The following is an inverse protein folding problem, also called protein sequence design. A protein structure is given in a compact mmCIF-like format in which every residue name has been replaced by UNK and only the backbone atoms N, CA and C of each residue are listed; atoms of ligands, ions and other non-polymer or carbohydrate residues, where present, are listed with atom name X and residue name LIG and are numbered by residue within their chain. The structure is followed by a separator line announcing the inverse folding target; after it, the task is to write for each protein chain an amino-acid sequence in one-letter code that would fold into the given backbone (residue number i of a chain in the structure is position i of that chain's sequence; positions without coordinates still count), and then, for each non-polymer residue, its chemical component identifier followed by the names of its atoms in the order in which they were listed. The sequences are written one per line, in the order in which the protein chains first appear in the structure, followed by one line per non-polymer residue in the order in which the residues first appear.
data_IF_089739074992
#
_entry.id   IF_089739074992
#
_cell.length_a   1.000
_cell.length_b   1.000
_cell.length_c   1.000
_cell.angle_alpha   90.00
_cell.angle_beta   90.00
_cell.angle_gamma   90.00
#
_symmetry.space_group_name_H-M   'P 1'
#
loop_
_entity.id
_entity.type
_entity.pdbx_description
1 polymer ?
#
# COMPACT_ATOMS: atom_id res chain seq x y z
N UNK A 1 55.45 24.81 -32.02
CA UNK A 1 55.68 24.18 -30.34
C UNK A 1 54.08 25.31 -30.24
N UNK A 2 53.28 24.48 -29.80
CA UNK A 2 52.11 25.35 -29.04
C UNK A 2 51.52 24.97 -27.99
N UNK A 3 52.08 24.86 -27.24
CA UNK A 3 51.32 24.91 -25.71
C UNK A 3 50.08 24.91 -25.57
N UNK A 4 48.62 24.01 -25.30
CA UNK A 4 47.22 24.37 -25.20
C UNK A 4 47.57 24.24 -23.61
N UNK A 5 46.85 25.01 -22.96
CA UNK A 5 46.39 25.10 -21.61
C UNK A 5 45.51 24.43 -21.68
N UNK A 6 45.17 23.32 -20.86
CA UNK A 6 44.23 22.29 -20.51
C UNK A 6 43.95 22.77 -19.03
N UNK A 7 42.25 23.60 -19.33
CA UNK A 7 41.85 24.18 -17.97
C UNK A 7 40.81 23.07 -17.78
N UNK A 8 40.78 22.47 -16.77
CA UNK A 8 40.20 21.12 -16.13
C UNK A 8 38.94 21.77 -15.07
N UNK A 9 38.14 21.48 -15.86
CA UNK A 9 36.38 22.82 -15.89
C UNK A 9 35.54 21.66 -14.48
N UNK A 10 36.24 20.55 -13.64
CA UNK A 10 35.89 20.09 -12.66
C UNK A 10 35.14 20.55 -11.65
N UNK A 11 34.54 21.62 -11.68
CA UNK A 11 33.73 22.34 -10.25
C UNK A 11 32.55 22.48 -10.61
N UNK A 12 31.58 21.51 -10.89
CA UNK A 12 30.38 21.64 -10.84
C UNK A 12 29.49 20.42 -9.98
N UNK A 13 28.41 21.01 -9.25
CA UNK A 13 27.78 20.53 -8.33
C UNK A 13 28.20 19.53 -7.21
N UNK A 14 28.60 20.45 -6.69
CA UNK A 14 28.65 20.06 -5.14
C UNK A 14 26.95 20.92 -4.16
N UNK A 15 25.88 20.51 -4.69
CA UNK A 15 24.88 20.75 -4.09
C UNK A 15 25.31 21.27 -2.58
N UNK A 16 24.64 22.16 -2.19
CA UNK A 16 24.61 22.97 -0.68
C UNK A 16 24.21 21.67 0.54
N UNK A 17 24.81 21.51 1.05
CA UNK A 17 24.07 20.65 2.45
C UNK A 17 23.39 21.54 3.27
N UNK A 18 21.72 21.86 3.14
CA UNK A 18 20.99 23.11 3.01
C UNK A 18 21.30 22.30 4.96
N UNK A 19 21.15 23.71 5.34
CA UNK A 19 20.55 23.65 7.66
C UNK A 19 20.05 22.69 7.38
N UNK A 20 19.97 21.56 8.52
CA UNK A 20 19.04 20.74 9.13
C UNK A 20 17.65 21.31 9.34
N UNK A 21 16.87 21.01 8.89
CA UNK A 21 15.40 21.22 8.87
C UNK A 21 15.20 20.98 10.29
N UNK A 22 14.26 21.63 10.84
CA UNK A 22 13.48 20.88 11.93
C UNK A 22 11.89 19.73 11.25
N UNK A 23 12.09 19.14 10.87
CA UNK A 23 11.13 18.47 10.85
C UNK A 23 9.55 18.62 11.79
N UNK A 24 8.51 19.10 11.22
CA UNK A 24 7.34 19.44 11.86
C UNK A 24 6.69 18.12 11.74
N UNK A 25 5.03 17.93 12.96
CA UNK A 25 4.06 17.24 12.65
C UNK A 25 3.65 16.35 11.37
N UNK A 26 3.68 17.68 10.65
CA UNK A 26 3.12 16.58 9.17
C UNK A 26 4.43 16.27 8.17
N UNK A 27 5.45 16.44 8.20
CA UNK A 27 6.71 16.07 7.92
C UNK A 27 6.82 14.66 8.27
N UNK A 28 6.64 14.42 9.95
CA UNK A 28 6.70 13.12 9.95
C UNK A 28 5.66 12.34 9.90
N UNK A 29 4.27 12.16 9.75
CA UNK A 29 3.36 11.79 9.08
C UNK A 29 3.61 11.23 8.11
N UNK A 30 4.01 12.11 6.58
CA UNK A 30 4.97 11.75 5.95
C UNK A 30 5.86 10.39 6.12
N UNK A 31 6.99 10.71 6.65
CA UNK A 31 7.53 9.69 6.92
C UNK A 31 7.03 8.12 7.45
N UNK A 32 6.07 8.34 8.58
CA UNK A 32 5.21 7.31 9.07
C UNK A 32 4.52 6.71 7.79
N UNK A 33 3.97 7.37 7.50
CA UNK A 33 3.18 6.81 5.77
C UNK A 33 3.63 5.56 4.82
N UNK A 34 4.86 6.84 4.90
CA UNK A 34 5.84 5.98 3.77
C UNK A 34 6.76 4.86 3.86
N UNK A 35 7.25 4.72 5.69
CA UNK A 35 7.37 3.48 6.20
C UNK A 35 6.88 2.79 6.37
N UNK A 36 5.22 3.07 6.66
CA UNK A 36 4.17 1.73 6.72
C UNK A 36 4.05 0.89 5.59
N UNK A 37 3.93 1.90 4.26
CA UNK A 37 3.81 1.27 3.45
C UNK A 37 5.03 0.79 2.38
N UNK A 38 6.42 0.69 2.95
CA UNK A 38 7.75 0.84 2.43
C UNK A 38 8.17 2.24 0.97
N UNK A 39 7.06 1.92 0.18
CA UNK A 39 7.01 3.17 -0.93
C UNK A 39 5.89 4.09 -0.92
N UNK A 40 5.54 5.18 -1.28
CA UNK A 40 4.46 6.20 -1.73
C UNK A 40 4.50 7.13 -3.12
N UNK A 41 3.34 7.31 -3.72
CA UNK A 41 3.46 8.36 -4.67
C UNK A 41 3.17 9.88 -3.92
N UNK A 42 3.52 10.68 -4.63
CA UNK A 42 2.80 12.17 -4.63
C UNK A 42 1.39 12.50 -4.31
N UNK A 43 0.46 11.94 -5.36
CA UNK A 43 -0.67 10.98 -4.94
C UNK A 43 -0.98 11.11 -3.53
N UNK A 44 -1.07 9.24 -3.70
CA UNK A 44 -1.27 8.83 -2.16
C UNK A 44 -0.58 9.22 -0.71
N UNK A 45 0.42 10.24 -1.11
CA UNK A 45 0.55 11.35 0.17
C UNK A 45 -0.37 12.27 -0.01
N UNK A 46 -0.42 12.95 -1.16
CA UNK A 46 -1.56 14.26 -0.92
C UNK A 46 -2.86 13.53 -0.47
N UNK A 47 -3.66 12.70 -1.25
CA UNK A 47 -4.82 12.02 -0.81
C UNK A 47 -4.61 11.59 0.75
N UNK A 48 -3.48 10.79 1.76
CA UNK A 48 -3.57 10.59 2.89
C UNK A 48 -3.20 11.71 3.84
N UNK A 49 -2.99 12.52 3.72
CA UNK A 49 -2.36 13.44 4.28
C UNK A 49 -1.98 14.80 3.98
N UNK A 50 -1.93 15.64 2.84
CA UNK A 50 -1.93 16.81 2.80
C UNK A 50 -3.26 17.54 1.60
N UNK A 51 -4.62 16.40 2.03
CA UNK A 51 -5.36 17.07 1.15
C UNK A 51 -5.98 17.92 0.90
N UNK A 52 -5.49 19.11 1.76
CA UNK A 52 -5.94 20.62 1.96
C UNK A 52 -5.05 21.68 1.01
N UNK A 53 -3.72 21.01 0.36
CA UNK A 53 -2.94 21.91 -0.09
C UNK A 53 -3.15 21.49 -2.10
N UNK A 54 -2.57 22.20 -2.77
CA UNK A 54 -2.91 21.12 -4.16
C UNK A 54 -1.51 19.98 -4.02
N UNK A 55 -1.52 18.89 -5.18
CA UNK A 55 -0.94 18.04 -5.27
C UNK A 55 0.67 18.17 -5.91
N UNK A 56 0.64 19.40 -6.36
CA UNK A 56 1.95 20.37 -6.36
C UNK A 56 1.81 20.72 -5.32
N UNK A 57 1.75 21.47 -4.56
CA UNK A 57 2.75 21.24 -2.87
C UNK A 57 2.52 20.69 -2.05
N UNK A 58 2.09 19.51 -2.01
CA UNK A 58 2.43 18.23 -1.38
C UNK A 58 3.77 17.71 -2.61
N UNK A 59 3.64 17.50 -3.54
CA UNK A 59 5.20 17.48 -4.48
C UNK A 59 6.39 18.35 -3.89
N UNK A 60 6.12 19.77 -3.49
CA UNK A 60 7.05 20.75 -3.03
C UNK A 60 7.73 20.41 -1.50
N UNK A 61 6.40 20.18 -0.80
CA UNK A 61 7.04 19.28 0.49
C UNK A 61 7.82 18.13 0.30
N UNK A 62 7.40 17.57 -0.59
CA UNK A 62 8.22 16.10 -0.75
C UNK A 62 10.04 16.35 -0.92
N UNK A 63 10.33 17.39 -2.42
CA UNK A 63 11.29 17.54 -2.58
C UNK A 63 12.14 18.39 -1.49
N UNK A 64 11.92 19.11 -0.63
CA UNK A 64 12.43 19.66 0.60
C UNK A 64 12.83 18.47 1.47
N UNK A 65 11.66 17.31 1.73
CA UNK A 65 12.14 15.97 2.48
C UNK A 65 13.81 15.57 1.84
N UNK A 66 13.42 15.55 0.34
CA UNK A 66 14.49 14.82 -0.36
C UNK A 66 15.79 15.34 -0.32
N UNK A 67 15.67 16.88 -0.37
CA UNK A 67 16.90 17.62 -0.34
C UNK A 67 17.51 17.74 1.10
N UNK A 68 16.69 17.24 1.67
CA UNK A 68 17.18 17.30 3.80
C UNK A 68 17.48 15.91 4.13
N UNK A 69 17.61 14.69 2.86
CA UNK A 69 18.20 13.48 2.90
C UNK A 69 17.08 12.46 3.87
N UNK A 70 15.47 12.98 3.86
CA UNK A 70 15.03 11.73 4.67
C UNK A 70 14.36 11.04 3.81
N UNK A 71 13.64 11.22 2.56
CA UNK A 71 13.75 10.25 1.45
C UNK A 71 14.24 10.53 0.66
N UNK A 72 13.79 9.81 -0.66
CA UNK A 72 14.30 9.76 -2.09
C UNK A 72 13.60 9.32 -3.19
N UNK A 73 13.48 10.19 -4.05
CA UNK A 73 12.47 9.45 -5.31
C UNK A 73 13.05 8.36 -5.89
N UNK A 74 12.57 7.56 -6.29
CA UNK A 74 13.22 6.31 -6.90
C UNK A 74 12.25 6.34 -8.25
N UNK A 75 12.59 5.59 -9.50
CA UNK A 75 12.15 5.26 -10.48
C UNK A 75 12.12 3.60 -10.92
N UNK A 76 10.93 3.49 -10.83
CA UNK A 76 10.59 2.10 -11.62
C UNK A 76 10.82 2.26 -12.83
N UNK A 77 11.54 1.28 -13.47
CA UNK A 77 12.28 1.05 -15.14
C UNK A 77 10.76 0.60 -15.77
N UNK A 78 10.78 -0.16 -14.88
CA UNK A 78 9.94 -1.17 -16.09
C UNK A 78 8.18 -0.52 -15.76
N UNK A 79 7.77 -0.42 -15.25
CA UNK A 79 6.58 0.05 -14.86
C UNK A 79 6.64 1.72 -15.05
N UNK A 80 7.53 1.95 -15.22
CA UNK A 80 8.03 3.99 -15.50
C UNK A 80 6.61 4.98 -14.61
N UNK A 81 7.16 4.78 -13.12
CA UNK A 81 6.63 5.63 -12.42
C UNK A 81 7.86 5.80 -11.50
N UNK A 82 7.05 7.07 -10.81
CA UNK A 82 7.93 7.43 -9.78
C UNK A 82 7.38 7.15 -7.96
N UNK A 83 8.06 6.87 -7.16
CA UNK A 83 7.66 6.59 -5.96
C UNK A 83 8.75 7.56 -5.33
N UNK A 84 7.88 7.93 -3.94
CA UNK A 84 9.03 8.32 -2.64
C UNK A 84 9.39 7.22 -1.70
N UNK A 85 10.53 6.62 -1.03
CA UNK A 85 10.75 6.06 -0.36
C UNK A 85 11.69 6.52 0.96
N UNK A 86 11.84 6.06 2.47
CA UNK A 86 12.73 6.57 3.12
C UNK A 86 14.37 6.22 2.94
N UNK A 87 15.03 7.52 2.85
CA UNK A 87 16.86 7.06 3.17
C UNK A 87 16.73 6.61 4.59
N UNK A 88 17.78 6.31 4.76
CA UNK A 88 18.48 5.87 6.15
C UNK A 88 18.32 6.96 7.44
N UNK A 89 18.62 8.20 7.14
CA UNK A 89 18.32 9.27 7.69
C UNK A 89 16.85 9.64 8.20
N UNK A 90 16.48 9.01 7.04
CA UNK A 90 14.89 9.41 7.57
C UNK A 90 14.34 8.10 8.58
N UNK A 91 14.59 7.20 8.07
CA UNK A 91 13.97 5.83 8.95
C UNK A 91 14.68 6.07 10.41
N UNK A 92 15.77 6.67 10.50
CA UNK A 92 16.53 6.80 11.79
C UNK A 92 15.90 7.67 12.88
N UNK A 93 14.61 8.97 11.91
CA UNK A 93 14.58 10.02 12.83
C UNK A 93 13.03 9.86 13.22
N UNK A 94 12.63 8.59 12.31
CA UNK A 94 11.27 7.89 12.53
C UNK A 94 11.36 6.93 13.62
N UNK A 95 12.30 6.11 13.48
CA UNK A 95 13.01 4.72 14.83
C UNK A 95 12.98 5.08 16.13
N UNK A 96 13.41 6.59 16.20
CA UNK A 96 13.29 7.13 17.76
C UNK A 96 12.48 7.29 17.81
N UNK A 97 11.03 7.38 17.35
CA UNK A 97 9.21 7.93 17.70
C UNK A 97 8.56 6.76 17.37
N UNK A 98 9.20 5.29 17.25
CA UNK A 98 8.49 4.16 17.04
C UNK A 98 8.65 2.89 18.12
N UNK A 99 8.08 2.38 18.64
CA UNK A 99 7.98 0.91 19.72
C UNK A 99 9.48 0.45 18.90
N UNK A 100 10.31 -0.17 19.81
CA UNK A 100 10.98 -1.23 19.80
C UNK A 100 10.42 -2.10 18.52
N UNK A 101 11.49 -2.35 17.51
CA UNK A 101 11.37 -3.30 16.14
C UNK A 101 12.00 -4.85 16.79
N UNK A 102 11.61 -5.52 15.82
CA UNK A 102 12.37 -7.08 16.01
C UNK A 102 13.21 -7.36 14.72
N UNK A 103 12.79 -6.04 13.49
CA UNK A 103 13.91 -6.68 12.60
C UNK A 103 13.66 -5.01 12.11
N UNK A 104 14.88 -4.34 11.63
CA UNK A 104 15.02 -2.94 11.31
C UNK A 104 14.76 -3.30 9.47
N UNK A 105 14.36 -2.13 8.64
CA UNK A 105 14.24 -2.44 7.66
C UNK A 105 12.68 -0.87 7.32
N UNK A 106 13.07 -0.47 6.28
CA UNK A 106 12.01 0.76 5.17
C UNK A 106 12.05 0.58 3.95
N UNK A 107 12.64 -0.54 2.94
CA UNK A 107 12.91 -0.56 1.95
C UNK A 107 11.95 -1.61 1.41
N UNK A 108 11.60 -1.54 0.23
CA UNK A 108 11.12 -2.38 -0.62
C UNK A 108 11.58 -2.73 -1.31
N UNK A 109 10.75 -4.59 -1.33
CA UNK A 109 11.62 -5.43 -2.06
C UNK A 109 11.21 -5.72 -3.71
N UNK A 110 10.01 -4.58 -3.84
CA UNK A 110 9.40 -5.12 -4.99
C UNK A 110 8.41 -4.14 -5.26
N UNK A 111 8.74 -2.70 -5.83
CA UNK A 111 8.14 -1.49 -5.82
C UNK A 111 6.83 -1.71 -6.54
N UNK A 112 6.38 -2.71 -7.75
CA UNK A 112 5.45 -2.87 -8.35
C UNK A 112 4.14 -3.56 -7.11
N UNK A 113 4.53 -4.49 -6.70
CA UNK A 113 4.03 -5.41 -5.81
C UNK A 113 3.67 -4.53 -4.08
N UNK A 114 4.48 -3.64 -3.69
CA UNK A 114 4.53 -2.72 -2.82
C UNK A 114 3.17 -1.58 -3.05
N UNK A 115 3.34 -1.41 -4.11
CA UNK A 115 2.30 -0.24 -5.14
C UNK A 115 1.53 -0.86 -5.11
N UNK A 116 0.60 -2.18 -5.78
CA UNK A 116 -0.59 -2.38 -5.64
C UNK A 116 -1.02 -2.99 -4.59
N UNK A 117 -0.36 -2.99 -3.28
CA UNK A 117 -0.52 -3.35 -2.08
C UNK A 117 -0.91 -2.16 -1.99
N UNK A 118 -0.44 -1.01 -1.61
CA UNK A 118 -0.90 0.49 -1.08
C UNK A 118 -2.46 0.74 -1.65
N UNK A 119 -2.24 0.73 -3.13
CA UNK A 119 -3.38 1.11 -3.47
C UNK A 119 -4.66 0.10 -3.12
N UNK A 120 -4.66 -1.20 -3.41
CA UNK A 120 -6.15 -2.10 -3.42
C UNK A 120 -6.20 -2.04 -1.93
N UNK A 121 -5.45 -2.02 -0.62
CA UNK A 121 -5.57 -1.95 0.79
C UNK A 121 -5.84 -1.00 1.20
N UNK A 122 -5.52 0.59 0.95
CA UNK A 122 -6.36 1.88 1.21
C UNK A 122 -7.40 2.28 0.22
N UNK A 123 -7.10 2.30 -1.17
CA UNK A 123 -7.89 3.13 -1.88
C UNK A 123 -8.52 4.33 -2.01
N UNK A 124 -9.41 4.66 -2.14
CA UNK A 124 -9.67 5.51 -1.70
C UNK A 124 -10.79 5.78 -0.15
N UNK A 125 -10.57 5.02 0.73
CA UNK A 125 -10.31 5.35 2.48
C UNK A 125 -9.07 6.08 2.21
N UNK A 126 -8.29 6.33 1.99
CA UNK A 126 -7.13 7.46 2.25
C UNK A 126 -7.54 8.59 2.62
N UNK A 127 -8.26 8.78 1.20
CA UNK A 127 -8.99 9.88 1.07
C UNK A 127 -9.84 10.73 2.07
N UNK A 128 -10.40 9.80 3.10
CA UNK A 128 -11.34 9.79 4.47
C UNK A 128 -10.92 10.17 5.36
N UNK A 129 -10.69 11.21 6.47
CA UNK A 129 -10.79 10.45 7.77
C UNK A 129 -11.69 9.28 8.30
N UNK A 130 -11.45 8.21 8.06
CA UNK A 130 -12.45 7.76 8.96
C UNK A 130 -12.19 6.80 9.91
N UNK A 131 -12.25 7.51 11.60
CA UNK A 131 -12.16 6.66 12.50
C UNK A 131 -11.86 5.63 12.93
N UNK A 132 -13.32 4.63 12.59
CA UNK A 132 -13.71 3.32 12.24
C UNK A 132 -13.00 2.76 11.44
N UNK A 133 -12.08 3.03 10.59
CA UNK A 133 -10.92 1.55 9.90
C UNK A 133 -9.98 2.05 10.17
N UNK A 134 -9.25 1.17 10.29
CA UNK A 134 -8.05 0.58 11.17
C UNK A 134 -7.23 -0.03 10.07
N UNK A 135 -5.64 0.49 9.50
CA UNK A 135 -4.59 -0.57 8.53
C UNK A 135 -4.17 -0.85 9.55
N UNK A 136 -3.63 -2.58 8.90
CA UNK A 136 -2.21 -2.97 9.31
C UNK A 136 -1.39 -3.65 8.40
N UNK A 137 0.07 -3.02 7.64
CA UNK A 137 0.37 -3.21 6.57
C UNK A 137 1.23 -4.58 6.98
N UNK A 138 2.13 -5.22 6.15
CA UNK A 138 2.88 -6.22 5.79
C UNK A 138 4.32 -5.76 6.64
N UNK A 139 4.73 -4.58 6.39
CA UNK A 139 5.60 -3.81 6.99
C UNK A 139 5.44 -3.76 8.72
N UNK A 140 4.29 -3.80 9.33
CA UNK A 140 3.96 -3.52 10.44
C UNK A 140 4.04 -4.92 11.12
N UNK A 141 3.54 -6.11 10.43
CA UNK A 141 3.80 -7.30 10.96
C UNK A 141 5.22 -7.91 11.00
N UNK A 142 5.77 -7.09 10.04
CA UNK A 142 7.01 -7.66 9.57
C UNK A 142 8.32 -7.03 11.51
N UNK A 143 7.57 -5.63 11.54
CA UNK A 143 8.77 -5.28 12.31
C UNK A 143 8.30 -4.97 13.47
N UNK A 144 7.13 -4.73 13.65
CA UNK A 144 7.00 -5.22 15.38
C UNK A 144 6.92 -6.38 15.67
N UNK A 145 6.93 -6.69 17.23
CA UNK A 145 6.38 -7.86 17.92
C UNK A 145 5.41 -7.98 17.96
N UNK A 146 4.63 -9.20 18.02
CA UNK A 146 3.40 -9.68 18.15
C UNK A 146 2.93 -8.96 19.71
N UNK A 147 3.73 -9.44 20.30
CA UNK A 147 3.39 -8.65 21.89
C UNK A 147 2.45 -7.27 21.89
N UNK A 148 2.70 -6.28 20.82
CA UNK A 148 2.73 -5.09 20.11
C UNK A 148 1.60 -4.59 19.01
N UNK A 149 1.07 -5.86 18.63
CA UNK A 149 0.13 -5.82 17.59
C UNK A 149 -1.14 -5.33 18.32
N UNK A 150 -2.03 -4.64 17.85
CA UNK A 150 -3.27 -3.97 17.73
C UNK A 150 -4.08 -5.82 18.41
N UNK A 151 -4.79 -5.65 19.13
CA UNK A 151 -5.55 -7.31 19.44
C UNK A 151 -6.46 -7.62 18.48
N UNK A 152 -6.83 -7.11 17.43
CA UNK A 152 -7.54 -7.35 16.61
C UNK A 152 -7.11 -8.37 15.51
N UNK A 153 -5.66 -7.75 15.45
CA UNK A 153 -4.55 -8.68 14.21
C UNK A 153 -4.59 -9.59 14.74
N UNK A 154 -4.44 -10.72 14.11
CA UNK A 154 -4.10 -12.33 14.28
C UNK A 154 -2.57 -12.43 15.02
N UNK A 155 -2.38 -13.06 15.53
CA UNK A 155 -1.08 -13.05 16.31
C UNK A 155 -0.08 -14.46 15.73
N UNK A 156 -1.14 -14.79 14.33
CA UNK A 156 0.16 -16.04 14.70
C UNK A 156 1.00 -15.62 13.66
N UNK A 157 2.35 -17.09 13.32
CA UNK A 157 3.50 -17.30 12.26
C UNK A 157 2.99 -17.53 11.11
N UNK A 158 2.43 -18.41 11.50
CA UNK A 158 1.72 -19.37 10.12
C UNK A 158 1.99 -18.87 8.61
N UNK A 159 0.88 -17.27 8.86
CA UNK A 159 1.13 -16.43 7.64
C UNK A 159 0.82 -15.42 8.07
N UNK A 160 1.44 -14.37 6.67
CA UNK A 160 1.06 -13.41 7.06
C UNK A 160 0.96 -12.51 5.89
N UNK A 161 -0.44 -12.46 5.62
CA UNK A 161 -1.00 -11.17 4.52
C UNK A 161 0.00 -10.47 4.24
N UNK A 162 -0.33 -9.27 2.78
CA UNK A 162 0.14 -7.91 2.79
C UNK A 162 -0.47 -6.96 3.82
N UNK A 163 -1.67 -7.24 3.58
CA UNK A 163 -2.33 -6.62 5.78
C UNK A 163 -3.63 -6.57 5.58
N UNK A 164 -3.91 -6.22 6.80
CA UNK A 164 -5.10 -6.11 7.63
C UNK A 164 -5.98 -4.91 7.57
N UNK A 165 -7.36 -4.41 7.57
CA UNK A 165 -8.25 -3.58 7.47
C UNK A 165 -9.10 -4.35 8.60
N UNK A 166 -9.09 -3.21 9.48
CA UNK A 166 -10.66 -3.21 10.96
C UNK A 166 -11.68 -2.40 10.29
N UNK A 167 -12.60 -2.56 10.29
CA UNK A 167 -13.85 -2.12 9.97
C UNK A 167 -14.86 -1.94 11.68
N UNK A 168 -14.97 -1.07 12.01
CA UNK A 168 -15.61 -0.70 13.06
C UNK A 168 -17.11 -0.01 12.82
N UNK A 169 -18.07 -0.54 13.29
CA UNK A 169 -19.63 0.08 13.59
C UNK A 169 -20.33 -0.43 14.29
N UNK A 170 -21.19 0.33 15.21
CA UNK A 170 -22.07 0.10 16.23
C UNK A 170 -22.13 -1.16 16.74
N UNK A 171 -22.13 -2.37 15.34
CA UNK A 171 -23.07 -3.73 15.97
C UNK A 171 -21.82 -4.31 14.95
N UNK A 172 -20.87 -4.14 14.54
CA UNK A 172 -19.92 -4.86 13.59
C UNK A 172 -18.22 -4.72 13.95
N UNK A 173 -17.44 -5.41 14.49
CA UNK A 173 -16.23 -5.76 14.47
C UNK A 173 -15.64 -6.37 13.16
N UNK A 174 -15.22 -6.07 12.07
CA UNK A 174 -15.03 -6.89 10.89
C UNK A 174 -13.92 -6.58 10.75
N UNK A 175 -12.48 -7.57 10.41
CA UNK A 175 -11.62 -7.70 10.06
C UNK A 175 -11.15 -8.41 8.67
N UNK A 176 -10.61 -7.71 7.83
CA UNK A 176 -10.48 -7.92 6.50
C UNK A 176 -8.99 -8.33 5.52
N UNK A 177 -8.34 -9.45 5.44
CA UNK A 177 -7.32 -9.68 5.12
C UNK A 177 -7.08 -9.29 3.00
N UNK A 178 -5.66 -8.96 3.03
CA UNK A 178 -5.43 -8.68 1.73
C UNK A 178 -4.56 -9.29 1.35
N UNK A 179 -4.54 -9.72 -0.09
CA UNK A 179 -3.58 -10.88 -0.51
C UNK A 179 -3.01 -10.02 -1.98
N UNK A 180 -2.17 -10.09 -2.58
CA UNK A 180 -2.11 -9.61 -3.86
C UNK A 180 -1.02 -10.42 -4.27
N UNK A 181 -1.50 -11.59 -5.23
CA UNK A 181 -0.51 -12.61 -6.14
C UNK A 181 -0.34 -11.63 -7.53
N UNK A 182 0.65 -11.96 -7.88
CA UNK A 182 1.20 -11.20 -9.14
C UNK A 182 1.87 -12.69 -9.81
N UNK A 183 1.94 -13.60 -9.52
CA UNK A 183 2.53 -14.89 -9.74
C UNK A 183 2.12 -15.97 -9.44
N UNK A 184 2.42 -16.64 -9.83
CA UNK A 184 1.25 -18.17 -9.53
C UNK A 184 2.28 -18.87 -8.99
N UNK A 185 1.81 -19.06 -7.64
CA UNK A 185 2.36 -20.22 -6.81
C UNK A 185 2.82 -21.57 -6.77
N UNK A 186 3.18 -22.82 -6.71
CA UNK A 186 2.59 -23.93 -6.14
C UNK A 186 1.41 -23.74 -5.72
N UNK A 187 0.90 -25.44 -5.84
CA UNK A 187 -0.56 -25.39 -4.95
C UNK A 187 -0.39 -25.93 -3.47
N UNK A 188 0.71 -26.31 -3.50
CA UNK A 188 0.96 -26.34 -2.16
C UNK A 188 1.61 -25.43 -0.67
N UNK A 189 1.65 -24.27 -1.71
CA UNK A 189 1.56 -22.67 -0.81
C UNK A 189 1.00 -22.56 -0.42
N UNK A 190 -0.09 -22.77 -1.93
CA UNK A 190 -2.00 -21.86 -1.30
C UNK A 190 -2.57 -22.59 -0.30
N UNK A 191 -2.04 -24.00 -0.31
CA UNK A 191 -2.75 -24.83 0.46
C UNK A 191 -2.56 -24.59 2.24
N UNK A 192 -1.25 -24.33 2.30
CA UNK A 192 -0.51 -23.81 3.74
C UNK A 192 -1.75 -22.60 3.94
N UNK A 193 -1.38 -21.04 3.00
CA UNK A 193 -2.23 -20.16 3.50
C UNK A 193 -3.78 -19.81 3.11
N UNK A 194 -4.56 -21.17 2.74
CA UNK A 194 -5.53 -21.03 2.80
C UNK A 194 -5.93 -22.07 4.09
N UNK A 195 -5.34 -22.56 4.79
CA UNK A 195 -5.26 -23.80 5.78
C UNK A 195 -5.19 -22.95 6.81
N UNK A 196 -4.35 -22.21 7.04
CA UNK A 196 -4.21 -20.54 8.30
C UNK A 196 -5.57 -20.21 8.34
N UNK A 197 -6.01 -19.63 7.00
CA UNK A 197 -7.61 -19.04 7.37
C UNK A 197 -8.40 -19.36 7.35
N UNK A 198 -8.84 -20.50 6.84
CA UNK A 198 -9.32 -21.75 7.21
C UNK A 198 -9.76 -21.86 8.85
N UNK A 199 -8.82 -21.62 10.00
CA UNK A 199 -8.81 -21.84 11.38
C UNK A 199 -8.81 -20.18 12.01
N UNK A 200 -8.03 -19.41 10.86
CA UNK A 200 -8.59 -17.86 11.83
C UNK A 200 -9.96 -17.67 11.75
N UNK A 201 -10.54 -17.62 12.63
CA UNK A 201 -11.77 -17.08 13.01
C UNK A 201 -11.92 -15.89 13.52
N UNK A 202 -11.11 -14.65 13.41
CA UNK A 202 -11.41 -13.70 13.38
C UNK A 202 -11.03 -12.54 12.36
N UNK A 203 -10.86 -13.36 11.20
CA UNK A 203 -10.79 -12.79 10.02
C UNK A 203 -12.30 -12.96 9.59
N UNK A 204 -13.03 -11.81 8.88
CA UNK A 204 -14.48 -11.95 8.13
C UNK A 204 -14.05 -11.77 6.67
N UNK A 205 -13.16 -11.87 5.75
CA UNK A 205 -12.60 -12.42 4.87
C UNK A 205 -11.70 -11.55 4.25
N UNK A 206 -10.85 -12.68 3.22
CA UNK A 206 -9.98 -12.37 2.45
C UNK A 206 -10.37 -11.89 1.05
N UNK A 207 -9.62 -10.47 0.87
CA UNK A 207 -9.39 -10.15 -0.64
C UNK A 207 -8.15 -10.56 -1.34
N UNK A 208 -8.45 -11.24 -2.26
CA UNK A 208 -7.17 -11.12 -3.29
C UNK A 208 -7.36 -10.89 -4.58
N UNK A 209 -6.29 -9.78 -4.67
CA UNK A 209 -5.76 -9.09 -6.03
C UNK A 209 -5.19 -10.01 -7.01
N UNK A 210 -5.29 -11.38 -7.54
CA UNK A 210 -5.02 -11.91 -8.50
C UNK A 210 -4.59 -11.72 -9.79
N UNK A 211 -3.71 -12.05 -10.74
CA UNK A 211 -2.68 -11.69 -11.88
C UNK A 211 -3.69 -12.18 -12.77
N UNK A 212 -4.34 -12.98 -12.59
CA UNK A 212 -5.07 -13.75 -14.12
C UNK A 212 -6.26 -14.64 -13.67
N UNK A 213 -7.01 -15.09 -14.27
CA UNK A 213 -7.81 -16.22 -13.95
C UNK A 213 -7.24 -17.59 -13.87
N UNK A 214 -6.12 -18.28 -14.13
CA UNK A 214 -5.10 -19.35 -14.13
C UNK A 214 -4.32 -19.01 -12.62
N UNK A 215 -3.99 -17.98 -11.66
CA UNK A 215 -3.98 -18.03 -11.20
C UNK A 215 -4.85 -18.12 -8.99
N UNK A 216 -6.30 -17.50 -10.44
CA UNK A 216 -7.19 -17.99 -9.09
C UNK A 216 -7.79 -19.18 -9.05
N UNK A 217 -7.93 -20.01 -10.56
CA UNK A 217 -8.00 -21.54 -10.56
C UNK A 217 -7.23 -22.37 -9.49
N UNK A 218 -5.88 -22.17 -9.50
CA UNK A 218 -4.74 -22.37 -8.80
C UNK A 218 -5.09 -22.63 -7.44
N UNK A 219 -5.62 -21.36 -7.06
CA UNK A 219 -6.35 -20.91 -5.70
C UNK A 219 -7.32 -21.85 -4.72
N UNK A 220 -8.25 -21.79 -6.04
CA UNK A 220 -9.41 -22.63 -5.84
C UNK A 220 -8.87 -23.93 -5.81
N UNK A 221 -8.34 -24.55 -6.57
CA UNK A 221 -7.66 -26.30 -6.81
C UNK A 221 -7.51 -26.17 -5.80
N UNK A 222 -6.42 -25.76 -4.72
CA UNK A 222 -5.88 -25.77 -3.64
C UNK A 222 -6.82 -25.79 -2.46
N UNK A 223 -7.46 -24.86 -2.26
CA UNK A 223 -9.12 -25.00 -1.54
C UNK A 223 -9.52 -26.31 -1.61
N UNK A 224 -10.02 -26.79 -2.75
CA UNK A 224 -10.83 -28.28 -2.67
C UNK A 224 -9.43 -29.09 -2.38
N UNK A 225 -8.30 -29.05 -2.22
CA UNK A 225 -7.76 -30.22 -1.70
C UNK A 225 -7.72 -29.98 -0.28
N UNK A 226 -8.11 -28.99 0.44
CA UNK A 226 -7.95 -29.06 2.23
C UNK A 226 -9.66 -29.04 2.79
N UNK A 227 -10.11 -29.33 2.13
CA UNK A 227 -11.89 -29.26 2.43
C UNK A 227 -12.14 -28.18 2.87
N UNK A 228 -12.00 -27.36 2.50
CA UNK A 228 -12.06 -25.46 2.77
C UNK A 228 -13.60 -25.66 1.85
N UNK A 229 -15.06 -24.96 2.63
CA UNK A 229 -16.30 -25.54 2.76
C UNK A 229 -16.50 -23.92 2.53
N UNK A 230 -16.36 -22.84 3.36
CA UNK A 230 -16.98 -21.55 3.06
C UNK A 230 -17.25 -21.28 1.79
N UNK A 231 -18.35 -19.77 1.82
CA UNK A 231 -18.76 -19.08 1.12
C UNK A 231 -18.57 -18.11 1.07
N UNK A 232 -18.28 -17.15 0.31
CA UNK A 232 -18.01 -15.15 -0.02
C UNK A 232 -17.29 -15.47 0.99
N UNK A 233 -16.17 -15.86 1.49
CA UNK A 233 -14.95 -15.93 2.03
C UNK A 233 -13.47 -15.45 1.45
N UNK A 234 -13.22 -15.97 0.84
CA UNK A 234 -12.38 -15.78 -0.35
C UNK A 234 -12.75 -14.58 -1.70
N UNK A 235 -12.67 -13.74 -1.86
CA UNK A 235 -12.98 -13.06 -2.55
C UNK A 235 -11.59 -12.12 -3.91
N UNK A 236 -11.95 -12.74 -4.84
CA UNK A 236 -11.30 -12.56 -5.93
C UNK A 236 -11.61 -11.17 -6.84
N UNK A 237 -10.23 -10.49 -6.51
CA UNK A 237 -10.08 -9.03 -8.01
C UNK A 237 -9.63 -9.34 -8.72
N UNK A 238 -9.63 -9.56 -10.19
CA UNK A 238 -9.11 -9.90 -11.24
C UNK A 238 -7.95 -8.25 -11.15
N UNK A 239 -6.63 -8.54 -11.45
CA UNK A 239 -5.73 -7.45 -11.88
C UNK A 239 -6.09 -6.69 -13.18
N UNK A 240 -6.25 -7.10 -14.34
CA UNK A 240 -6.46 -6.60 -15.20
C UNK A 240 -7.49 -5.52 -15.41
N UNK A 241 -8.39 -6.16 -14.29
CA UNK A 241 -9.93 -5.05 -14.06
C UNK A 241 -9.89 -3.87 -12.87
N UNK A 242 -8.69 -4.47 -11.81
CA UNK A 242 -8.58 -3.41 -11.10
C UNK A 242 -7.60 -2.47 -11.35
N UNK A 243 -6.61 -2.47 -12.72
CA UNK A 243 -5.79 -1.00 -13.07
C UNK A 243 -6.43 -0.72 -13.96
N UNK A 244 -8.07 -1.31 -14.75
CA UNK A 244 -8.70 -0.21 -15.69
C UNK A 244 -9.55 0.54 -14.96
N UNK A 245 -10.69 0.12 -13.85
CA UNK A 245 -11.44 0.41 -12.93
C UNK A 245 -11.53 0.54 -11.78
N UNK A 246 -9.93 0.03 -10.56
CA UNK A 246 -9.84 0.07 -9.10
C UNK A 246 -10.85 -0.08 -8.63
N UNK A 247 -11.18 0.68 -7.52
CA UNK A 247 -12.30 0.25 -6.75
C UNK A 247 -13.53 -0.07 -7.41
N UNK A 248 -13.76 0.72 -8.51
CA UNK A 248 -14.99 0.09 -9.65
C UNK A 248 -14.95 -1.65 -10.40
N UNK A 249 -13.81 -2.27 -10.04
CA UNK A 249 -13.64 -3.67 -10.42
C UNK A 249 -14.48 -4.64 -9.79
N UNK A 250 -14.68 -5.56 -10.65
CA UNK A 250 -15.95 -6.72 -10.01
C UNK A 250 -14.86 -7.78 -9.13
N UNK A 251 -15.63 -7.92 -8.08
CA UNK A 251 -15.39 -8.81 -7.27
C UNK A 251 -16.22 -10.35 -7.05
N UNK A 252 -15.48 -11.15 -7.45
CA UNK A 252 -16.02 -12.79 -7.79
C UNK A 252 -15.82 -13.36 -6.22
N UNK A 253 -16.83 -14.50 -5.71
CA UNK A 253 -16.18 -15.04 -5.00
C UNK A 253 -15.92 -16.31 -5.67
N UNK A 254 -15.45 -17.44 -4.54
CA UNK A 254 -14.96 -18.93 -4.77
C UNK A 254 -16.03 -19.25 -5.96
N UNK A 255 -17.00 -19.79 -6.02
CA UNK A 255 -17.99 -19.71 -7.08
C UNK A 255 -17.96 -19.70 -8.32
N UNK A 256 -16.92 -18.58 -8.70
CA UNK A 256 -17.02 -17.36 -9.52
C UNK A 256 -17.88 -16.52 -10.08
N UNK A 257 -19.18 -16.49 -8.98
CA UNK A 257 -20.13 -15.26 -8.85
C UNK A 257 -19.79 -13.83 -8.40
N UNK A 258 -20.55 -13.05 -9.38
CA UNK A 258 -20.25 -11.54 -8.92
C UNK A 258 -21.15 -11.37 -7.79
N UNK A 259 -20.14 -10.69 -7.09
CA UNK A 259 -20.93 -10.16 -5.58
C UNK A 259 -21.20 -8.61 -6.02
N UNK A 260 -20.12 -8.11 -5.81
CA UNK A 260 -20.26 -6.49 -5.71
C UNK A 260 -18.94 -5.78 -6.82
N UNK A 261 -18.76 -4.66 -7.03
CA UNK A 261 -17.44 -4.10 -7.16
C UNK A 261 -17.11 -3.82 -5.79
N UNK A 262 -15.58 -3.80 -5.56
CA UNK A 262 -15.10 -3.91 -4.24
C UNK A 262 -15.02 -2.36 -3.83
N UNK A 263 -15.42 -1.31 -3.92
CA UNK A 263 -16.35 -0.28 -3.68
C UNK A 263 -17.50 -0.58 -2.70
N UNK A 264 -18.01 -1.15 -3.19
CA UNK A 264 -19.24 -1.60 -2.41
C UNK A 264 -19.40 -2.54 -1.96
N UNK A 265 -18.53 -3.10 -2.02
CA UNK A 265 -18.29 -4.62 -0.83
C UNK A 265 -17.73 -3.79 0.75
N UNK A 266 -16.92 -2.63 0.23
CA UNK A 266 -16.01 -1.67 0.96
C UNK A 266 -16.99 -0.56 2.41
N UNK A 267 -17.83 -0.31 1.17
CA UNK A 267 -18.83 0.81 1.59
C UNK A 267 -19.91 -0.39 2.35
N UNK A 268 -20.41 -1.57 1.93
CA UNK A 268 -21.58 -2.18 2.51
C UNK A 268 -20.75 -2.62 3.93
N UNK A 269 -19.60 -2.89 4.37
CA UNK A 269 -19.48 -2.84 5.33
C UNK A 269 -19.06 -1.76 6.51
N UNK A 270 -19.23 -0.69 5.98
CA UNK A 270 -19.26 0.37 6.40
C UNK A 270 -20.56 0.71 6.99
N UNK A 271 -21.81 0.50 6.57
CA UNK A 271 -23.00 0.77 6.90
C UNK A 271 -23.95 2.42 6.49
N UNK A 272 -24.33 3.11 7.21
CA UNK A 272 -25.21 4.18 6.97
C UNK A 272 -23.98 5.38 7.01
N UNK A 273 -23.02 5.25 7.29
CA UNK A 273 -21.75 6.45 7.95
C UNK A 273 -21.68 6.72 6.24
N UNK A 274 -21.62 8.26 5.91
CA UNK A 274 -22.45 8.87 5.00
C UNK A 274 -21.66 8.02 3.62
N UNK A 275 -22.50 7.15 2.98
CA UNK A 275 -22.70 6.99 1.31
C UNK A 275 -21.89 7.65 0.49
N UNK A 276 -22.62 9.20 0.97
CA UNK A 276 -22.27 10.43 0.50
C UNK A 276 -21.33 10.63 0.42
N UNK A 277 -20.62 10.87 1.39
CA UNK A 277 -18.81 11.07 1.30
C UNK A 277 -18.17 10.38 0.24
N UNK A 278 -18.19 8.87 0.13
CA UNK A 278 -17.69 8.37 -0.84
C UNK A 278 -18.04 8.31 -2.64
N UNK A 279 -19.78 8.33 -2.65
CA UNK A 279 -20.44 8.41 -3.29
C UNK A 279 -19.91 9.98 -4.44
N UNK A 280 -19.84 11.00 -3.55
CA UNK A 280 -19.06 12.01 -4.40
C UNK A 280 -17.59 12.28 -4.91
N UNK A 281 -17.03 11.06 -4.58
CA UNK A 281 -15.94 10.93 -5.33
C UNK A 281 -15.73 9.88 -5.97
N UNK A 282 -16.98 9.20 -6.39
CA UNK A 282 -16.83 7.80 -7.14
C UNK A 282 -15.97 8.55 -8.55
N UNK A 283 -15.09 7.31 -8.89
CA UNK A 283 -13.98 7.56 -9.72
C UNK A 283 -12.81 8.82 -9.86
N UNK A 284 -13.20 9.60 -8.59
CA UNK A 284 -12.18 10.86 -8.10
C UNK A 284 -10.71 10.67 -7.43
N UNK A 285 -10.63 8.87 -7.00
CA UNK A 285 -9.35 8.51 -5.72
C UNK A 285 -8.67 8.77 -7.15
N UNK A 286 -7.14 9.00 -6.75
CA UNK A 286 -5.95 9.64 -7.59
C UNK A 286 -5.11 8.47 -6.95
N UNK A 287 -5.62 7.95 -5.86
CA UNK A 287 -4.84 6.53 -5.27
C UNK A 287 -4.94 5.39 -6.55
N UNK A 288 -5.43 5.64 -7.55
CA UNK A 288 -5.35 4.53 -8.42
C UNK A 288 -4.51 5.32 -9.70
N UNK A 289 -4.67 6.70 -9.84
CA UNK A 289 -4.18 7.45 -11.16
C UNK A 289 -2.46 7.18 -10.84
N UNK A 290 -2.18 6.93 -9.97
CA UNK A 290 -0.68 6.55 -9.88
C UNK A 290 -0.55 5.39 -10.55
N UNK A 291 -1.41 4.24 -10.88
CA UNK A 291 -1.24 3.22 -11.44
C UNK A 291 -0.99 3.66 -13.20
N UNK A 292 -1.14 4.92 -13.98
CA UNK A 292 -0.99 5.11 -15.14
C UNK A 292 -0.06 6.13 -14.91
N UNK A 293 1.05 5.40 -15.47
CA UNK A 293 2.33 5.93 -15.55
C UNK A 293 2.55 6.91 -16.51
N UNK A 294 1.97 7.92 -16.95
CA UNK A 294 1.49 8.56 -18.00
C UNK A 294 1.26 10.32 -16.67
N UNK A 295 0.84 9.72 -16.06
CA UNK A 295 0.06 11.34 -15.25
C UNK A 295 0.68 11.34 -13.70
N UNK A 296 1.75 10.98 -13.00
CA UNK A 296 2.42 10.83 -11.92
C UNK A 296 3.16 12.47 -12.05
N UNK A 297 3.01 13.10 -11.24
CA UNK A 297 3.26 14.38 -10.99
C UNK A 297 4.93 13.83 -10.06
N UNK A 298 6.19 14.36 -10.99
CA UNK A 298 7.42 14.43 -10.23
C UNK A 298 8.35 14.46 -11.42
N UNK A 299 9.93 14.43 -11.18
CA UNK A 299 10.90 14.62 -11.54
C UNK A 299 10.46 14.33 -13.48
N UNK A 300 10.98 14.76 -14.58
CA UNK A 300 11.33 14.00 -15.85
C UNK A 300 11.90 13.08 -15.94
N UNK A 301 11.77 12.27 -16.82
CA UNK A 301 12.92 11.35 -16.88
C UNK A 301 14.14 11.86 -17.22
N UNK A 302 15.21 11.87 -16.74
CA UNK A 302 16.52 11.78 -17.00
C UNK A 302 17.46 10.84 -17.78
#
# INVERSE_FOLDING_TARGET
MNLKKHSTNDQKNKRLKGRPMGLNPRDIEILQHIWKWKISSTESIHEAINKIHSPYATYKILEKLERSDYISSQFDVVDRFNVWQLTSKGFLVLRARMKPLIEEGYLSENHYHDRLVQAFHLGEWCSYNLPQVEFWSEQEMRRHDQADYPEWVPGSKDHRPDGYTRIRSENKNLVLAFEVELSCKRPALYEKTLDYYKHARNIYRVYWLVKNQETKDVILRARTCINEESTNYHLFVDLDDYLKNGWDAIVTNERSEKVKSLRENMQGHLGDIPGDLLGTNKGRSRVLVHLNPIKTLGKPRR
#
